data_IF_434420722550
#
_entry.id   IF_434420722550
#
_cell.length_a   1.000
_cell.length_b   1.000
_cell.length_c   1.000
_cell.angle_alpha   90.00
_cell.angle_beta   90.00
_cell.angle_gamma   90.00
#
_symmetry.space_group_name_H-M   'P 1'
#
loop_
_entity.id
_entity.type
_entity.pdbx_description
1 polymer ?
#
# COMPACT_ATOMS: atom_id res chain seq x y z
N UNK A 1 -22.20 7.70 26.78
CA UNK A 1 -21.04 8.00 25.83
C UNK A 1 -20.67 6.24 25.21
N UNK A 2 -20.86 5.66 24.25
CA UNK A 2 -20.65 4.21 24.03
C UNK A 2 -19.03 4.67 23.42
N UNK A 3 -17.99 3.81 23.67
CA UNK A 3 -16.92 4.16 23.02
C UNK A 3 -16.88 3.30 21.89
N UNK A 4 -16.50 3.75 20.71
CA UNK A 4 -16.64 3.05 19.27
C UNK A 4 -15.88 1.18 19.86
N UNK A 5 -16.69 0.42 19.00
CA UNK A 5 -15.89 -0.93 19.65
C UNK A 5 -14.74 -1.26 18.93
N UNK A 6 -13.36 -1.78 19.88
CA UNK A 6 -12.12 -1.59 19.20
C UNK A 6 -11.60 -2.74 18.35
N UNK A 7 -12.92 -3.15 17.21
CA UNK A 7 -12.45 -4.53 16.29
C UNK A 7 -13.28 -4.23 15.22
N UNK A 8 -12.96 -3.26 14.34
CA UNK A 8 -13.20 -3.22 12.96
C UNK A 8 -11.69 -2.93 12.23
N UNK A 9 -10.79 -3.92 11.92
CA UNK A 9 -9.41 -3.57 11.86
C UNK A 9 -10.27 -2.35 10.86
N UNK A 10 -9.40 -1.01 11.26
CA UNK A 10 -9.58 0.22 10.48
C UNK A 10 -8.99 -0.23 8.51
N UNK A 11 -10.03 0.23 7.90
CA UNK A 11 -9.54 -0.34 6.74
C UNK A 11 -8.17 0.38 5.99
N UNK A 12 -8.03 1.88 6.34
CA UNK A 12 -7.13 2.76 6.57
C UNK A 12 -5.79 2.55 7.37
N UNK A 13 -5.98 1.77 8.08
CA UNK A 13 -4.64 0.86 8.77
C UNK A 13 -4.36 -0.25 8.24
N UNK A 14 -5.24 -1.17 7.91
CA UNK A 14 -4.73 -1.96 6.87
C UNK A 14 -4.15 -1.71 5.80
N UNK A 15 -4.95 -0.44 4.62
CA UNK A 15 -4.08 -0.15 3.81
C UNK A 15 -2.94 0.89 4.21
N UNK A 16 -2.60 1.37 5.17
CA UNK A 16 -1.46 2.09 5.28
C UNK A 16 -0.14 1.00 5.68
N UNK A 17 -0.59 0.01 6.41
CA UNK A 17 0.33 -1.40 6.59
C UNK A 17 0.97 -2.25 5.15
N UNK A 18 -0.35 -2.03 4.52
CA UNK A 18 0.40 -2.55 3.11
C UNK A 18 1.04 -1.67 2.22
N UNK A 19 0.59 -0.46 1.95
CA UNK A 19 1.75 0.47 1.69
C UNK A 19 2.90 0.95 2.03
N UNK A 20 3.52 0.23 3.40
CA UNK A 20 4.77 0.35 3.67
C UNK A 20 5.27 -0.60 3.58
N UNK A 21 4.55 -2.10 3.46
CA UNK A 21 5.47 -2.99 2.98
C UNK A 21 5.68 -2.40 1.50
N UNK A 22 5.05 -2.09 0.41
CA UNK A 22 5.16 -2.15 -0.71
C UNK A 22 6.62 -0.67 -0.89
N UNK A 23 6.57 -0.01 0.04
CA UNK A 23 7.53 0.92 -0.42
C UNK A 23 8.70 0.23 0.15
N UNK A 24 8.93 -1.00 1.23
CA UNK A 24 9.92 -1.23 1.85
C UNK A 24 10.47 -2.41 0.84
N UNK A 25 9.49 -3.30 0.26
CA UNK A 25 9.50 -4.22 -0.76
C UNK A 25 10.67 -4.16 -1.75
N UNK A 26 11.40 -5.07 -1.80
CA UNK A 26 12.53 -4.69 -3.28
C UNK A 26 12.03 -5.02 -4.18
N UNK A 27 12.14 -3.95 -5.09
CA UNK A 27 11.26 -3.90 -6.17
C UNK A 27 11.60 -5.73 -7.39
N UNK A 28 10.44 -6.29 -8.29
CA UNK A 28 10.78 -7.50 -8.23
C UNK A 28 10.61 -8.90 -7.36
N UNK A 29 10.31 -8.56 -6.17
CA UNK A 29 9.38 -9.58 -5.72
C UNK A 29 8.15 -9.80 -6.01
N UNK A 30 8.37 -10.99 -6.45
CA UNK A 30 6.84 -11.18 -6.53
C UNK A 30 5.63 -11.55 -6.18
N UNK A 31 5.53 -11.44 -4.56
CA UNK A 31 4.55 -11.23 -4.08
C UNK A 31 4.17 -9.78 -4.21
N UNK A 32 4.86 -8.96 -3.56
CA UNK A 32 4.99 -7.36 -4.15
C UNK A 32 3.91 -7.23 -5.86
N UNK A 33 4.38 -7.50 -6.31
CA UNK A 33 3.69 -7.64 -7.74
C UNK A 33 2.22 -7.77 -7.45
N UNK A 34 2.18 -8.99 -7.16
CA UNK A 34 0.44 -10.02 -7.05
C UNK A 34 0.26 -9.01 -6.32
N UNK A 35 -0.09 -8.40 -5.00
CA UNK A 35 -0.66 -7.52 -4.29
C UNK A 35 -0.79 -6.20 -4.79
N UNK A 36 -0.06 -5.91 -5.51
CA UNK A 36 -0.13 -4.87 -6.50
C UNK A 36 -1.47 -4.74 -7.41
N UNK A 37 -1.18 -6.05 -8.11
CA UNK A 37 -2.42 -6.49 -9.01
C UNK A 37 -3.60 -6.66 -8.71
N UNK A 38 -3.23 -6.68 -7.34
CA UNK A 38 -4.86 -7.35 -6.63
C UNK A 38 -5.20 -6.16 -6.34
N UNK A 39 -4.62 -5.23 -5.75
CA UNK A 39 -4.98 -4.05 -4.85
C UNK A 39 -5.37 -2.83 -6.15
N UNK A 40 -4.36 -2.95 -7.50
CA UNK A 40 -4.99 -2.18 -8.18
C UNK A 40 -6.29 -1.94 -8.60
N UNK A 41 -7.33 -3.12 -8.63
CA UNK A 41 -8.37 -2.78 -9.05
C UNK A 41 -9.44 -2.18 -7.14
N UNK A 42 -8.68 -2.37 -6.23
CA UNK A 42 -9.19 -1.66 -5.10
C UNK A 42 -8.70 -0.53 -4.87
N UNK A 43 -10.40 0.08 -4.35
CA UNK A 43 -10.49 1.67 -4.55
C UNK A 43 -10.02 1.70 -3.29
N UNK A 44 -8.92 2.67 -2.72
CA UNK A 44 -8.77 3.34 -1.47
C UNK A 44 -9.48 3.70 -1.13
N UNK A 45 -9.77 3.95 0.34
CA UNK A 45 -10.70 5.20 1.26
C UNK A 45 -9.95 6.61 0.96
N UNK A 46 -9.11 6.70 1.66
CA UNK A 46 -7.88 7.54 0.89
C UNK A 46 -7.21 7.89 0.09
N UNK A 47 -7.67 9.38 -0.51
CA UNK A 47 -6.89 9.92 -2.21
C UNK A 47 -5.40 9.75 -1.98
N UNK A 48 -4.98 10.24 -0.51
CA UNK A 48 -3.24 9.84 0.09
C UNK A 48 -2.91 8.07 -0.29
N UNK A 49 -3.54 7.56 0.09
CA UNK A 49 -3.13 6.10 -0.08
C UNK A 49 -3.45 5.56 -1.88
N UNK A 50 -4.48 6.10 -2.39
CA UNK A 50 -4.25 6.05 -4.04
C UNK A 50 -3.58 6.38 -4.79
N UNK A 51 -2.95 7.79 -3.95
CA UNK A 51 -1.72 8.57 -4.92
C UNK A 51 -0.61 7.61 -4.77
N UNK A 52 -0.42 7.53 -3.60
CA UNK A 52 1.09 6.39 -3.19
C UNK A 52 0.92 5.44 -3.84
N UNK A 53 -0.01 4.45 -3.82
CA UNK A 53 -0.19 3.27 -4.15
C UNK A 53 -0.14 3.63 -5.83
N UNK A 54 -0.42 4.32 -6.61
CA UNK A 54 -0.23 4.96 -8.19
C UNK A 54 1.12 5.26 -8.46
N UNK A 55 1.54 6.13 -7.18
CA UNK A 55 3.50 6.33 -7.23
C UNK A 55 4.18 4.73 -7.72
N UNK A 56 4.05 4.20 -6.62
CA UNK A 56 4.67 3.02 -5.94
C UNK A 56 4.20 1.70 -7.24
N UNK A 57 2.73 1.84 -8.10
CA UNK A 57 2.98 0.83 -9.14
C UNK A 57 3.35 1.27 -10.02
N UNK A 58 3.24 2.21 -10.30
CA UNK A 58 4.33 2.95 -11.55
C UNK A 58 5.85 3.04 -11.51
N UNK A 59 6.21 3.03 -10.24
CA UNK A 59 7.39 2.55 -10.13
C UNK A 59 8.12 0.72 -9.58
N UNK A 60 7.33 0.16 -9.62
CA UNK A 60 7.43 -0.90 -9.41
C UNK A 60 8.32 -1.48 -10.27
N UNK A 61 9.17 -1.29 -11.85
CA UNK A 61 9.72 -1.50 -12.52
C UNK A 61 11.41 -1.18 -12.09
N UNK A 62 10.92 0.08 -11.09
CA UNK A 62 12.39 0.48 -10.35
C UNK A 62 12.80 0.10 -9.25
N UNK A 63 14.28 -0.27 -9.40
CA UNK A 63 14.60 -0.97 -7.80
C UNK A 63 14.74 0.29 -6.69
N UNK A 64 14.37 -0.44 -5.32
CA UNK A 64 13.83 0.33 -4.28
C UNK A 64 14.70 1.62 -4.14
N UNK A 65 16.14 1.71 -4.22
CA UNK A 65 16.61 2.57 -4.43
C UNK A 65 16.24 3.84 -5.25
N UNK A 66 15.56 3.62 -6.60
CA UNK A 66 15.11 4.60 -7.34
C UNK A 66 13.78 5.26 -6.95
N UNK A 67 12.73 3.71 -6.91
CA UNK A 67 11.53 4.59 -6.05
C UNK A 67 11.53 5.34 -4.81
N UNK A 68 12.45 5.43 -3.90
CA UNK A 68 12.60 6.56 -2.81
C UNK A 68 13.37 7.53 -3.24
N UNK A 69 13.87 7.98 -4.09
CA UNK A 69 14.13 8.97 -4.89
C UNK A 69 13.33 9.65 -5.48
N UNK A 70 12.26 9.14 -6.59
CA UNK A 70 11.23 9.07 -7.55
C UNK A 70 10.03 9.59 -7.03
N UNK A 71 9.42 8.93 -5.88
CA UNK A 71 8.49 8.68 -4.92
C UNK A 71 8.14 10.29 -4.47
N UNK A 72 9.05 10.94 -3.76
CA UNK A 72 8.41 12.23 -3.36
C UNK A 72 7.99 13.11 -4.53
N UNK A 73 8.88 13.04 -5.67
CA UNK A 73 8.99 13.77 -7.07
C UNK A 73 7.54 13.19 -7.44
N UNK A 74 6.86 12.31 -7.91
CA UNK A 74 6.01 11.71 -8.12
C UNK A 74 4.40 12.68 -7.28
N UNK A 75 4.64 12.53 -5.34
CA UNK A 75 3.65 12.88 -5.11
C UNK A 75 3.58 14.23 -5.14
N UNK A 76 4.57 15.14 -5.56
CA UNK A 76 4.36 17.25 -5.73
C UNK A 76 3.85 16.39 -7.11
N UNK A 77 3.83 16.27 -8.26
CA UNK A 77 3.21 16.32 -9.32
C UNK A 77 1.60 16.23 -9.39
N UNK A 78 1.53 15.31 -7.75
CA UNK A 78 0.15 14.04 -8.28
C UNK A 78 -0.44 15.81 -7.34
N UNK A 79 -0.08 16.63 -6.79
CA UNK A 79 -0.70 17.83 -6.17
C UNK A 79 -0.64 17.27 -4.76
N UNK A 80 0.08 16.27 -4.03
CA UNK A 80 0.84 16.22 -2.51
C UNK A 80 2.06 16.31 -1.89
N UNK A 81 2.47 17.73 -2.12
CA UNK A 81 3.87 17.88 -1.97
C UNK A 81 4.24 17.97 -0.55
N UNK A 82 3.18 18.16 0.54
CA UNK A 82 3.04 17.77 2.40
C UNK A 82 2.97 16.29 2.58
N UNK A 83 2.92 15.28 1.46
CA UNK A 83 2.79 13.72 1.75
C UNK A 83 4.15 13.35 3.01
N UNK A 84 3.61 12.59 4.15
CA UNK A 84 4.37 12.88 4.92
C UNK A 84 4.74 10.78 4.99
N UNK A 85 6.13 10.78 4.50
CA UNK A 85 6.01 9.19 4.12
C UNK A 85 6.37 8.49 4.68
N UNK A 86 6.87 8.92 6.17
CA UNK A 86 7.54 8.82 7.06
C UNK A 86 6.37 8.08 8.18
N UNK A 87 5.04 8.42 8.12
CA UNK A 87 3.88 7.88 8.49
C UNK A 87 3.21 6.50 8.27
N UNK A 88 4.15 5.97 7.11
CA UNK A 88 3.94 4.77 6.24
C UNK A 88 5.00 3.62 6.21
N UNK A 89 6.14 4.33 6.49
CA UNK A 89 7.19 3.12 6.79
C UNK A 89 6.77 2.85 8.32
N UNK A 90 6.49 1.53 8.62
CA UNK A 90 6.31 0.80 9.92
C UNK A 90 7.59 0.56 10.67
N UNK A 91 7.03 0.96 11.75
CA UNK A 91 8.58 0.36 12.61
C UNK A 91 8.72 -1.04 12.88
N UNK A 92 7.48 -2.14 12.26
CA UNK A 92 8.06 -3.07 12.42
C UNK A 92 8.12 -3.42 10.60
N UNK A 93 9.32 -4.00 10.09
CA UNK A 93 9.15 -5.04 8.40
C UNK A 93 8.12 -6.17 8.62
N UNK A 94 7.27 -6.01 7.79
CA UNK A 94 6.22 -7.15 7.72
C UNK A 94 7.00 -7.99 6.32
N UNK A 95 6.13 -9.22 6.52
CA UNK A 95 6.55 -10.19 5.98
C UNK A 95 5.59 -10.11 4.51
N UNK A 96 5.88 -11.24 3.66
CA UNK A 96 5.15 -11.18 2.55
C UNK A 96 4.10 -12.18 2.96
N UNK A 97 3.99 -13.42 3.93
CA UNK A 97 2.67 -13.71 3.94
C UNK A 97 2.01 -12.97 4.82
N UNK A 98 2.43 -12.04 5.95
CA UNK A 98 1.54 -11.35 6.65
C UNK A 98 0.95 -9.92 5.58
N UNK A 99 2.05 -9.12 4.59
CA UNK A 99 1.18 -8.32 3.39
C UNK A 99 0.16 -9.23 2.72
N UNK A 100 -0.15 -10.54 2.08
CA UNK A 100 -0.69 -10.87 1.24
C UNK A 100 -1.66 -10.96 2.34
N UNK A 101 -1.54 -11.55 3.49
CA UNK A 101 -3.29 -11.50 4.10
C UNK A 101 -4.04 -10.21 4.84
N UNK A 102 -3.01 -9.10 4.91
CA UNK A 102 -4.01 -8.22 4.51
C UNK A 102 -4.43 -7.36 3.38
N UNK A 103 -3.88 -7.91 2.35
CA UNK A 103 -4.11 -7.87 0.90
C UNK A 103 -5.81 -8.86 0.54
N UNK A 104 -5.98 -9.63 1.37
CA UNK A 104 -7.14 -10.71 1.25
C UNK A 104 -8.08 -9.87 2.22
N UNK A 105 -7.97 -9.16 3.80
CA UNK A 105 -8.84 -8.71 3.97
C UNK A 105 -9.42 -7.49 3.06
N UNK A 106 -8.64 -6.71 2.64
CA UNK A 106 -9.24 -5.55 1.71
C UNK A 106 -9.65 -5.92 0.08
N UNK A 107 -8.97 -6.69 -0.63
CA UNK A 107 -9.83 -7.45 -1.56
C UNK A 107 -9.85 -8.68 -1.23
N UNK A 108 -10.86 -9.16 -0.41
CA UNK A 108 -11.55 -11.12 -0.32
C UNK A 108 -11.83 -11.54 -2.04
N UNK A 109 -10.62 -12.76 -1.87
CA UNK A 109 -10.81 -13.63 -3.03
C UNK A 109 -12.49 -13.69 -3.26
N UNK A 110 -13.38 -13.26 -3.95
CA UNK A 110 -14.95 -13.73 -4.07
C UNK A 110 -14.76 -13.56 -5.68
N UNK A 111 -13.65 -13.84 -6.68
CA UNK A 111 -13.71 -14.01 -7.91
C UNK A 111 -12.93 -14.97 -8.54
N UNK A 112 -13.03 -16.02 -7.62
CA UNK A 112 -12.43 -17.25 -8.39
C UNK A 112 -13.75 -18.32 -8.83
N UNK A 113 -14.60 -17.41 -10.12
CA UNK A 113 -15.73 -18.13 -10.28
C UNK A 113 -15.43 -17.59 -11.98
N UNK A 114 -14.75 -18.26 -12.62
CA UNK A 114 -14.75 -18.56 -14.76
C UNK A 114 -14.28 -19.44 -14.88
#
# INVERSE_FOLDING_TARGET
MCAPPPDSPDVLAIERQLLGYLLEAESAQEIAIDILHRVKQYRFQSAEHQVLFECVASLSTHPRQELQSLLPERLVRAGFPDFDLDRFIPDRRWSAGEAMGLCRILVPDEFQQH
#
